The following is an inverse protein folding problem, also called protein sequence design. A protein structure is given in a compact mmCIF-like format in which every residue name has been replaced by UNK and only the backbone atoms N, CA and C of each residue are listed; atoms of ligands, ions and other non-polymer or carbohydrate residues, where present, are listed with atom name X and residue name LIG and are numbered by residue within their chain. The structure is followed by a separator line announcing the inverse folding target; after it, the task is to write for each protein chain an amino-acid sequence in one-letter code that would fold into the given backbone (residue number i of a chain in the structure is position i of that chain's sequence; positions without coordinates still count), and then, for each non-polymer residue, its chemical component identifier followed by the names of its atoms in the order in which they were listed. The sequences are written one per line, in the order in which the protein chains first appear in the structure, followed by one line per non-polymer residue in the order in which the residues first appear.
data_IF_816183074565
#
_entry.id   IF_816183074565
#
_cell.length_a   1.000
_cell.length_b   1.000
_cell.length_c   1.000
_cell.angle_alpha   90.00
_cell.angle_beta   90.00
_cell.angle_gamma   90.00
#
_symmetry.space_group_name_H-M   'P 1'
#
loop_
_entity.id
_entity.type
_entity.pdbx_description
1 polymer ?
#
# COMPACT_ATOMS: atom_id res chain seq x y z
N UNK A 1 9.92 -0.61 -18.42
CA UNK A 1 10.63 0.07 -16.83
C UNK A 1 10.09 -0.84 -16.24
N UNK A 2 10.61 -1.34 -14.74
CA UNK A 2 9.39 -1.90 -14.09
C UNK A 2 8.72 -1.11 -13.24
N UNK A 3 7.77 -1.78 -13.00
CA UNK A 3 6.38 -1.43 -11.87
C UNK A 3 7.07 -1.64 -10.60
N UNK A 4 6.36 -0.58 -9.88
CA UNK A 4 6.73 -0.39 -8.47
C UNK A 4 5.34 -1.35 -7.78
N UNK A 5 5.79 -2.50 -7.21
CA UNK A 5 4.77 -3.29 -6.87
C UNK A 5 4.04 -2.85 -4.90
N UNK A 6 3.11 -2.22 -4.64
CA UNK A 6 2.56 -1.66 -3.27
C UNK A 6 1.92 -2.95 -3.18
N UNK A 7 2.07 -3.55 -1.84
CA UNK A 7 1.39 -5.00 -1.36
C UNK A 7 1.09 -4.53 0.28
N UNK A 8 -0.18 -4.83 0.01
CA UNK A 8 -0.97 -4.41 1.89
C UNK A 8 -0.57 -5.68 2.62
N UNK A 9 -0.21 -5.94 3.77
CA UNK A 9 -0.73 -6.37 3.92
C UNK A 9 -1.48 -7.40 5.09
N UNK A 10 -2.44 -7.96 4.50
CA UNK A 10 -3.76 -8.28 5.11
C UNK A 10 -3.77 -9.22 6.13
N UNK A 11 -2.88 -10.01 6.54
CA UNK A 11 -3.49 -10.93 7.32
C UNK A 11 -3.36 -10.68 8.97
N UNK A 12 -4.31 -10.54 9.92
CA UNK A 12 -5.18 -9.95 10.87
C UNK A 12 -5.11 -8.86 10.93
N UNK A 13 -4.92 -8.11 10.05
CA UNK A 13 -5.39 -6.55 10.05
C UNK A 13 -7.12 -5.93 9.96
N UNK A 14 -7.29 -5.61 11.16
CA UNK A 14 -8.31 -5.26 11.15
C UNK A 14 -9.15 -4.35 10.27
N UNK A 15 -10.39 -4.63 10.01
CA UNK A 15 -10.95 -4.39 8.27
C UNK A 15 -11.34 -2.78 8.55
N UNK A 16 -11.46 -2.29 9.23
CA UNK A 16 -11.69 -0.52 9.37
C UNK A 16 -10.27 -0.23 8.77
N UNK A 17 -9.37 -0.96 9.47
CA UNK A 17 -8.01 -0.37 8.91
C UNK A 17 -7.88 -0.88 7.54
N UNK A 18 -8.03 -1.61 7.30
CA UNK A 18 -7.65 -2.23 5.85
C UNK A 18 -8.30 -1.27 4.65
N UNK A 19 -9.93 -1.01 4.82
CA UNK A 19 -10.48 -0.03 4.21
C UNK A 19 -10.07 1.29 4.08
N UNK A 20 -9.41 1.99 5.28
CA UNK A 20 -9.03 3.05 5.16
C UNK A 20 -7.74 3.34 4.08
N UNK A 21 -6.50 2.16 4.07
CA UNK A 21 -5.33 2.06 4.01
C UNK A 21 -6.04 2.09 2.35
N UNK A 22 -7.02 1.38 2.11
CA UNK A 22 -7.29 1.17 0.68
C UNK A 22 -7.79 2.20 -0.30
N UNK A 23 -8.86 2.73 0.34
CA UNK A 23 -9.30 4.55 0.66
C UNK A 23 -8.11 5.45 0.63
N UNK A 24 -6.87 5.18 0.85
CA UNK A 24 -5.93 6.33 0.95
C UNK A 24 -5.39 5.62 -0.98
N UNK A 25 -5.17 4.43 -1.11
CA UNK A 25 -4.58 4.28 -2.14
C UNK A 25 -5.69 4.47 -3.57
N UNK A 26 -7.04 4.46 -3.37
CA UNK A 26 -7.45 5.18 -4.10
C UNK A 26 -7.73 6.72 -4.75
N UNK A 27 -7.58 7.20 -3.46
CA UNK A 27 -7.22 8.65 -3.46
C UNK A 27 -6.30 9.20 -3.87
N UNK A 28 -4.91 8.81 -3.63
CA UNK A 28 -4.00 9.13 -4.33
C UNK A 28 -3.37 8.39 -5.86
N UNK A 29 -3.74 7.01 -6.29
CA UNK A 29 -3.03 6.63 -7.21
C UNK A 29 -4.81 6.23 -8.03
N UNK A 30 -5.83 6.40 -7.69
CA UNK A 30 -7.51 5.28 -8.38
C UNK A 30 -6.82 4.37 -8.66
N UNK A 31 -6.25 3.79 -8.05
CA UNK A 31 -6.07 1.90 -7.94
C UNK A 31 -6.84 1.34 -7.11
N UNK A 32 -7.44 -0.12 -7.36
CA UNK A 32 -8.02 -0.69 -5.93
C UNK A 32 -6.91 -2.53 -6.18
N UNK A 33 -6.70 -3.27 -4.93
CA UNK A 33 -6.39 -4.53 -5.51
C UNK A 33 -6.15 -5.29 -6.54
N UNK A 34 -5.23 -5.90 -7.24
CA UNK A 34 -5.31 -6.07 -8.51
C UNK A 34 -4.99 -5.19 -9.35
N UNK A 35 -5.12 -3.78 -9.64
CA UNK A 35 -5.25 -2.94 -10.54
C UNK A 35 -3.94 -2.09 -10.83
N UNK A 36 -3.08 -1.43 -11.94
CA UNK A 36 -2.40 -1.11 -12.15
C UNK A 36 -2.57 0.56 -12.79
N UNK A 37 -1.90 1.53 -12.27
CA UNK A 37 -2.15 2.82 -12.35
C UNK A 37 -2.03 2.66 -14.35
N UNK A 38 -3.23 3.89 -14.83
CA UNK A 38 -2.97 3.84 -16.08
C UNK A 38 -1.31 4.36 -16.89
N UNK A 39 -0.76 5.10 -16.01
CA UNK A 39 0.69 5.06 -16.95
C UNK A 39 1.72 3.56 -16.97
N UNK A 40 0.96 2.08 -16.42
CA UNK A 40 1.32 1.19 -15.94
C UNK A 40 3.27 1.42 -14.93
N UNK A 41 2.89 2.08 -14.03
CA UNK A 41 4.13 2.18 -13.11
C UNK A 41 3.90 1.98 -12.00
N UNK A 42 2.90 1.35 -11.04
CA UNK A 42 2.64 1.49 -9.61
C UNK A 42 1.33 0.52 -10.26
N UNK A 43 1.36 -0.82 -9.26
CA UNK A 43 0.20 -1.76 -9.11
C UNK A 43 -0.10 -2.30 -7.63
N UNK A 44 -0.84 -2.33 -7.14
CA UNK A 44 -1.67 -2.65 -5.69
C UNK A 44 -1.96 -4.09 -5.47
N UNK A 45 -1.62 -4.84 -4.56
CA UNK A 45 -1.94 -6.26 -4.54
C UNK A 45 -1.94 -6.09 -2.93
N UNK A 46 -2.85 -7.77 -2.36
CA UNK A 46 -2.32 -8.04 -1.17
C UNK A 46 -1.78 -8.90 -1.06
N UNK A 47 -0.76 -8.95 0.25
CA UNK A 47 0.37 -10.10 0.69
C UNK A 47 -0.26 -10.84 1.62
N UNK A 48 -0.39 -11.78 2.32
CA UNK A 48 -0.30 -12.57 2.82
C UNK A 48 0.71 -12.74 3.97
N UNK A 49 2.05 -11.95 4.02
CA UNK A 49 3.38 -12.46 4.99
C UNK A 49 3.08 -12.73 6.04
N UNK A 50 2.99 -13.03 6.95
CA UNK A 50 2.82 -12.91 8.68
C UNK A 50 3.86 -11.52 9.32
N UNK A 51 2.68 -10.50 9.96
CA UNK A 51 3.27 -9.64 10.33
C UNK A 51 3.24 -9.28 11.81
N UNK A 52 4.20 -9.17 12.64
CA UNK A 52 3.66 -9.55 14.12
C UNK A 52 2.78 -7.99 14.46
N UNK A 53 2.03 -8.30 15.15
CA UNK A 53 1.24 -7.16 15.17
C UNK A 53 1.30 -5.84 15.73
N UNK A 54 2.68 -5.55 16.78
CA UNK A 54 3.60 -4.54 17.51
C UNK A 54 3.80 -3.85 15.86
N UNK A 55 3.96 -4.86 14.65
CA UNK A 55 4.59 -3.61 13.35
C UNK A 55 3.86 -3.56 12.57
N UNK A 56 2.40 -3.91 12.76
CA UNK A 56 0.62 -3.94 11.84
C UNK A 56 0.64 -2.56 12.09
N UNK A 57 0.37 -1.95 10.76
CA UNK A 57 0.44 -2.54 9.46
C UNK A 57 1.28 -2.70 8.37
N UNK A 58 1.86 -3.46 7.78
CA UNK A 58 3.12 -3.41 6.88
C UNK A 58 2.38 -3.16 5.56
N UNK A 59 3.30 -2.44 4.93
CA UNK A 59 3.04 -2.29 3.63
C UNK A 59 4.18 -2.17 2.93
N UNK A 60 4.87 -2.98 1.62
CA UNK A 60 5.62 -3.29 0.84
C UNK A 60 5.26 -2.48 -0.09
N UNK A 61 6.39 -1.18 -0.21
CA UNK A 61 6.97 -0.43 -1.86
C UNK A 61 7.68 -0.63 -2.05
N UNK A 62 7.62 -1.20 -3.67
CA UNK A 62 9.08 -1.37 -4.20
C UNK A 62 10.41 -2.39 -3.66
N UNK A 63 9.65 -3.17 -2.73
CA UNK A 63 10.22 -4.43 -2.43
C UNK A 63 10.76 -3.95 -0.94
N UNK A 64 10.65 -2.36 -0.45
CA UNK A 64 10.52 -2.09 0.74
C UNK A 64 9.46 -2.65 1.76
N UNK A 65 9.97 -2.87 3.02
CA UNK A 65 9.06 -2.54 4.04
C UNK A 65 8.47 -1.85 4.72
N UNK A 66 7.41 -0.79 4.83
CA UNK A 66 6.99 -0.20 5.97
C UNK A 66 6.16 -0.75 7.14
N UNK A 67 6.56 -0.27 8.32
CA UNK A 67 5.81 -1.15 9.57
C UNK A 67 5.25 0.42 10.12
N UNK A 68 4.11 0.17 10.53
CA UNK A 68 3.42 0.83 11.31
C UNK A 68 2.78 2.34 10.76
N UNK A 69 2.33 1.31 9.26
CA UNK A 69 1.74 2.61 8.23
C UNK A 69 0.47 2.42 8.17
N UNK A 70 -0.19 4.21 8.91
CA UNK A 70 -1.43 4.70 9.04
C UNK A 70 -1.14 5.59 7.64
N UNK A 71 -3.38 5.52 7.51
CA UNK A 71 -3.26 6.35 6.49
C UNK A 71 -2.86 7.28 5.88
N UNK A 72 -2.58 8.16 6.79
CA UNK A 72 -1.83 9.54 6.70
C UNK A 72 -0.28 9.35 6.01
N UNK A 73 0.18 8.72 6.83
CA UNK A 73 1.56 8.13 6.18
C UNK A 73 1.60 7.30 4.95
N UNK A 74 0.82 6.46 4.61
CA UNK A 74 0.86 6.67 3.32
C UNK A 74 0.50 6.75 2.22
N UNK A 75 -0.25 7.84 2.61
CA UNK A 75 -0.51 9.03 1.78
C UNK A 75 0.76 9.95 1.34
N UNK A 76 1.37 9.70 2.24
CA UNK A 76 2.88 10.43 2.46
C UNK A 76 3.54 9.68 1.58
N UNK A 77 3.85 8.68 1.29
CA UNK A 77 4.62 7.86 0.97
C UNK A 77 4.38 7.37 -0.26
N UNK A 78 2.94 7.45 -0.84
CA UNK A 78 2.03 7.62 -2.12
C UNK A 78 2.72 8.99 -3.10
N UNK A 79 2.44 9.83 -2.19
CA UNK A 79 3.33 11.38 -2.65
C UNK A 79 4.36 11.50 -3.43
N UNK A 80 5.17 11.44 -1.90
CA UNK A 80 6.33 11.43 -2.69
C UNK A 80 7.36 10.83 -3.73
N UNK A 81 6.75 9.09 -3.59
CA UNK A 81 6.54 8.63 -5.09
C UNK A 81 6.34 8.69 -6.45
N UNK A 82 5.11 9.32 -6.31
CA UNK A 82 4.41 10.11 -7.69
C UNK A 82 4.69 11.64 -8.04
N UNK A 83 5.41 11.70 -6.86
CA UNK A 83 6.05 12.97 -7.66
C UNK A 83 7.00 13.28 -7.88
N UNK A 84 7.41 14.32 -8.77
CA UNK A 84 8.31 14.33 -10.01
C UNK A 84 8.98 15.31 -9.57
#
# INVERSE_FOLDING_TARGET
MPVTRIELCINELDPELREALLETVWNELRISPGMTTSDGNTELAFSREPVDPQDAPRVNIGGLPYDRVTPERLSTLLRRRGTR
#
